data_IF_836273657956
#
_entry.id   IF_836273657956
#
_cell.length_a   1.000
_cell.length_b   1.000
_cell.length_c   1.000
_cell.angle_alpha   90.00
_cell.angle_beta   90.00
_cell.angle_gamma   90.00
#
_symmetry.space_group_name_H-M   'P 1'
#
loop_
_entity.id
_entity.type
_entity.pdbx_description
1 polymer ?
#
# COMPACT_ATOMS: atom_id res chain seq x y z
N UNK A 1 16.41 -21.97 1.56
CA UNK A 1 16.12 -20.29 2.30
C UNK A 1 16.05 -19.55 1.00
N UNK A 2 15.00 -19.30 -0.04
CA UNK A 2 14.81 -18.38 -0.65
C UNK A 2 15.15 -17.19 -0.39
N UNK A 3 16.14 -16.00 -0.64
CA UNK A 3 16.24 -14.33 -0.06
C UNK A 3 15.10 -13.96 -0.45
N UNK A 4 14.16 -13.92 0.18
CA UNK A 4 12.87 -12.88 0.31
C UNK A 4 12.91 -11.43 -0.45
N UNK A 5 13.15 -11.52 -1.48
CA UNK A 5 13.43 -10.44 -2.61
C UNK A 5 12.66 -8.68 -1.63
N UNK A 6 13.50 -7.97 -1.43
CA UNK A 6 12.69 -7.27 -0.81
C UNK A 6 12.58 -5.82 -1.55
N UNK A 7 11.53 -5.44 -2.33
CA UNK A 7 11.70 -4.68 -3.10
C UNK A 7 11.21 -3.61 -2.27
N UNK A 8 11.63 -2.01 -2.41
CA UNK A 8 11.25 -1.02 -1.50
C UNK A 8 11.19 -1.08 0.06
N UNK A 9 12.01 -1.82 0.32
CA UNK A 9 11.94 -2.79 1.98
C UNK A 9 10.96 -3.07 2.17
N UNK A 10 9.92 -3.74 1.70
CA UNK A 10 8.88 -4.82 2.04
C UNK A 10 9.47 -6.01 0.71
N UNK A 11 8.94 -7.01 1.95
CA UNK A 11 9.15 -8.32 2.09
C UNK A 11 7.99 -8.66 0.97
N UNK A 12 7.99 -10.30 -0.35
CA UNK A 12 7.23 -10.11 -0.86
C UNK A 12 6.11 -10.99 -0.47
N UNK A 13 5.81 -10.83 1.46
CA UNK A 13 4.32 -11.10 1.78
C UNK A 13 3.65 -9.75 1.84
N UNK A 14 4.01 -8.58 2.37
CA UNK A 14 3.48 -7.56 2.68
C UNK A 14 3.65 -6.68 1.05
N UNK A 15 4.04 -7.10 0.21
CA UNK A 15 3.56 -6.66 -1.14
C UNK A 15 2.22 -7.51 -1.54
N UNK A 16 2.57 -8.85 -1.64
CA UNK A 16 0.91 -9.61 -2.11
C UNK A 16 0.07 -9.28 -0.96
N UNK A 17 -0.43 -8.85 0.51
CA UNK A 17 -1.04 -8.93 1.34
C UNK A 17 -1.85 -7.87 0.31
N UNK A 18 -0.88 -6.46 0.53
CA UNK A 18 -1.39 -5.01 -0.26
C UNK A 18 -2.01 -5.13 -1.29
N UNK A 19 -1.65 -6.09 -2.43
CA UNK A 19 -2.13 -6.28 -4.03
C UNK A 19 -3.07 -6.85 -3.70
N UNK A 20 -3.18 -7.89 -3.26
CA UNK A 20 -4.55 -8.82 -2.88
C UNK A 20 -6.17 -7.85 -2.67
N UNK A 21 -5.52 -6.97 -1.06
CA UNK A 21 -6.48 -5.88 -0.84
C UNK A 21 -6.78 -4.69 -1.88
N UNK A 22 -6.04 -4.32 -2.53
CA UNK A 22 -6.26 -3.15 -4.06
C UNK A 22 -7.10 -4.34 -4.85
N UNK A 23 -7.13 -5.38 -5.27
CA UNK A 23 -7.28 -6.20 -6.01
C UNK A 23 -8.91 -6.35 -6.05
N UNK A 24 -9.55 -6.05 -4.87
CA UNK A 24 -10.71 -6.31 -4.45
C UNK A 24 -11.69 -5.26 -5.01
N UNK A 25 -10.80 -4.15 -5.23
CA UNK A 25 -11.64 -2.58 -5.67
C UNK A 25 -11.50 -2.05 -7.17
N UNK A 26 -12.23 -2.52 -8.00
CA UNK A 26 -12.16 -2.69 -9.41
C UNK A 26 -11.77 -0.74 -10.11
N UNK A 27 -12.44 0.05 -8.65
CA UNK A 27 -12.29 1.31 -8.85
C UNK A 27 -10.75 1.79 -8.79
N UNK A 28 -9.34 1.19 -8.24
CA UNK A 28 -8.16 1.48 -8.47
C UNK A 28 -7.57 1.10 -9.31
N UNK A 29 -6.95 2.26 -10.64
CA UNK A 29 -6.43 2.06 -11.66
C UNK A 29 -4.85 1.96 -11.78
N UNK A 30 -4.36 2.23 -10.43
CA UNK A 30 -2.91 1.97 -9.79
C UNK A 30 -2.52 2.85 -8.54
N UNK A 31 -1.67 2.07 -8.18
CA UNK A 31 -1.35 2.09 -6.68
C UNK A 31 0.51 2.88 -6.91
N UNK A 32 0.58 3.91 -6.33
CA UNK A 32 2.20 4.16 -6.27
C UNK A 32 2.55 4.43 -5.07
N UNK A 33 3.93 3.72 -4.67
CA UNK A 33 4.74 4.20 -3.68
C UNK A 33 5.23 5.23 -3.55
N UNK A 34 5.42 5.70 -2.70
CA UNK A 34 5.78 7.60 -2.60
C UNK A 34 6.77 7.17 -1.14
N UNK A 35 7.61 8.51 -1.12
CA UNK A 35 8.29 9.05 0.09
C UNK A 35 9.62 8.10 0.23
N UNK A 36 9.93 7.95 1.92
CA UNK A 36 11.54 7.49 1.93
C UNK A 36 11.60 6.16 1.34
N UNK A 37 10.73 5.03 1.47
CA UNK A 37 10.84 3.84 0.89
C UNK A 37 10.68 4.24 -0.86
N UNK A 38 10.05 4.92 -1.37
CA UNK A 38 10.41 5.03 -2.95
C UNK A 38 11.94 5.64 -3.13
N UNK A 39 12.03 7.05 -2.15
CA UNK A 39 13.71 7.33 -2.34
C UNK A 39 15.11 6.42 -2.15
N UNK A 40 14.62 5.58 -1.74
CA UNK A 40 15.81 4.28 -1.24
C UNK A 40 15.97 5.11 0.31
N UNK A 41 15.42 6.07 0.95
CA UNK A 41 16.27 7.05 2.18
C UNK A 41 15.53 6.23 3.38
N UNK A 42 14.42 5.57 3.17
CA UNK A 42 13.53 4.92 4.72
C UNK A 42 14.61 4.54 5.44
N UNK A 43 14.59 4.53 6.82
CA UNK A 43 15.17 3.88 7.89
C UNK A 43 14.20 2.66 8.18
N UNK A 44 14.91 2.00 9.31
CA UNK A 44 13.64 0.49 9.73
C UNK A 44 12.74 1.15 10.77
N UNK A 45 11.99 1.11 9.99
CA UNK A 45 9.93 1.37 10.61
C UNK A 45 9.53 2.77 10.17
N UNK A 46 9.77 3.02 8.84
CA UNK A 46 9.41 3.95 8.57
C UNK A 46 7.98 3.63 7.69
N UNK A 47 6.91 4.48 7.69
CA UNK A 47 5.44 4.11 7.15
C UNK A 47 5.82 4.02 5.77
N UNK A 48 5.04 3.17 5.05
CA UNK A 48 3.94 2.89 3.72
C UNK A 48 3.42 3.72 3.16
N UNK A 49 3.64 4.54 2.32
CA UNK A 49 3.27 6.03 2.01
C UNK A 49 2.22 5.23 0.37
N UNK A 50 0.85 5.34 0.45
CA UNK A 50 0.61 4.78 -1.05
C UNK A 50 -0.40 5.63 -1.59
N UNK A 51 -0.40 5.85 -2.76
CA UNK A 51 -0.65 7.06 -3.43
C UNK A 51 -2.21 6.22 -4.43
N UNK A 52 -3.17 6.03 -3.88
CA UNK A 52 -4.33 5.42 -4.76
C UNK A 52 -4.92 6.10 -5.76
N UNK A 53 -4.06 6.02 -7.34
CA UNK A 53 -5.42 6.40 -8.04
C UNK A 53 -6.94 5.69 -8.49
N UNK A 54 -7.62 6.29 -8.01
CA UNK A 54 -8.88 5.65 -8.36
C UNK A 54 -10.19 6.88 -8.26
N UNK A 55 -9.67 7.46 -9.35
CA UNK A 55 -10.86 8.55 -9.43
C UNK A 55 -12.48 8.56 -9.42
N UNK A 56 -12.96 7.14 -9.75
CA UNK A 56 -14.20 6.76 -10.19
C UNK A 56 -14.53 6.45 -8.77
N UNK A 57 -13.89 6.19 -7.90
CA UNK A 57 -13.86 5.93 -6.24
C UNK A 57 -14.73 6.37 -5.48
N UNK A 58 -15.41 6.17 -5.11
CA UNK A 58 -16.65 7.30 -3.94
C UNK A 58 -15.78 7.45 -2.51
N UNK A 59 -15.44 8.12 -2.07
CA UNK A 59 -15.51 8.21 -0.23
C UNK A 59 -15.66 7.09 0.25
N UNK A 60 -16.80 6.72 0.03
CA UNK A 60 -17.00 5.50 1.07
C UNK A 60 -16.90 4.27 0.66
N UNK A 61 -16.09 3.99 -0.75
CA UNK A 61 -15.73 2.68 -1.08
C UNK A 61 -13.99 2.99 -0.46
N UNK A 62 -13.47 4.01 -0.37
CA UNK A 62 -12.51 4.48 0.06
C UNK A 62 -12.00 3.95 1.30
N UNK A 63 -13.31 4.72 2.39
CA UNK A 63 -13.18 4.29 3.83
C UNK A 63 -13.17 2.99 3.88
N UNK A 64 -14.09 2.22 2.80
CA UNK A 64 -13.76 0.64 3.04
C UNK A 64 -12.49 -0.33 2.24
N UNK A 65 -11.55 0.76 1.87
CA UNK A 65 -10.28 0.18 1.12
C UNK A 65 -9.14 0.36 2.12
N UNK A 66 -9.56 1.52 2.86
CA UNK A 66 -8.68 1.95 3.83
C UNK A 66 -8.41 0.95 5.17
N UNK A 67 -10.19 0.97 5.76
CA UNK A 67 -10.31 -0.39 6.66
C UNK A 67 -9.81 -1.94 6.62
N UNK A 68 -9.81 -2.54 5.20
CA UNK A 68 -9.17 -3.29 5.18
C UNK A 68 -7.58 -3.33 4.67
N UNK A 69 -7.23 -2.18 4.23
CA UNK A 69 -5.68 -2.28 4.42
C UNK A 69 -5.43 -2.07 5.93
N UNK A 70 -5.76 -1.24 6.98
CA UNK A 70 -5.80 -1.52 8.41
C UNK A 70 -5.95 -2.84 9.05
N UNK A 71 -6.75 -3.67 8.21
CA UNK A 71 -7.35 -5.37 8.97
C UNK A 71 -6.00 -6.43 8.41
N UNK A 72 -5.04 -5.51 7.43
CA UNK A 72 -3.67 -6.55 7.27
C UNK A 72 -3.12 -6.60 8.10
N UNK A 73 -2.18 -7.82 8.75
CA UNK A 73 -1.12 -7.93 9.46
C UNK A 73 0.15 -7.61 9.33
N UNK A 74 -0.08 -6.66 8.62
CA UNK A 74 1.57 -5.17 8.52
C UNK A 74 1.64 -4.52 9.66
N UNK A 75 2.88 -4.60 10.52
CA UNK A 75 3.91 -4.35 11.14
C UNK A 75 4.22 -2.95 10.88
N UNK A 76 4.52 -2.06 10.01
CA UNK A 76 4.47 -0.76 9.59
C UNK A 76 3.14 0.03 9.41
N UNK A 77 3.39 1.10 9.84
CA UNK A 77 1.96 2.50 9.70
C UNK A 77 1.80 1.98 8.15
N UNK A 78 0.67 2.48 7.22
CA UNK A 78 0.50 2.46 5.81
C UNK A 78 -0.77 3.80 6.42
N UNK A 79 0.12 4.77 5.65
CA UNK A 79 0.08 5.96 5.10
C UNK A 79 -0.94 5.56 3.65
N UNK A 80 -2.57 5.81 3.46
CA UNK A 80 -3.04 5.93 2.17
C UNK A 80 -3.84 7.09 1.59
N UNK A 81 -2.96 7.44 0.64
CA UNK A 81 -3.78 8.96 -0.23
C UNK A 81 -4.61 8.99 -1.39
N UNK A 82 -5.40 9.66 -1.11
CA UNK A 82 -6.34 9.45 -2.72
C UNK A 82 -6.09 11.01 -3.60
N UNK A 83 -5.17 11.05 -4.53
CA UNK A 83 -4.72 12.32 -4.93
C UNK A 83 -6.02 12.77 -6.09
N UNK A 84 -6.65 13.71 -5.99
CA UNK A 84 -7.71 14.74 -6.82
C UNK A 84 -7.76 13.95 -8.41
#
# INVERSE_FOLDING_TARGET
MASDELSFGLSRRIREDLNGAFARYSEVERVLLFGSRADGTSAHGSDIALAVLAPTMTSQRFSQLWGDIDALSILFETDITRPL
#
